data_IF_989254021190
#
_entry.id   IF_989254021190
#
_cell.length_a   1.000
_cell.length_b   1.000
_cell.length_c   1.000
_cell.angle_alpha   90.00
_cell.angle_beta   90.00
_cell.angle_gamma   90.00
#
_symmetry.space_group_name_H-M   'P 1'
#
loop_
_entity.id
_entity.type
_entity.pdbx_description
1 polymer ?
#
# COMPACT_ATOMS: atom_id res chain seq x y z
N UNK A 1 -26.17 6.31 -30.64
CA UNK A 1 -25.24 7.01 -29.58
C UNK A 1 -25.37 6.09 -28.06
N UNK A 2 -24.58 4.54 -28.09
CA UNK A 2 -24.64 4.15 -27.04
C UNK A 2 -24.15 4.52 -26.33
N UNK A 3 -24.73 4.98 -25.04
CA UNK A 3 -23.63 5.35 -23.53
C UNK A 3 -22.89 4.49 -23.12
N UNK A 4 -21.81 4.70 -23.09
CA UNK A 4 -20.60 3.43 -22.60
C UNK A 4 -20.58 3.63 -20.86
N UNK A 5 -22.13 3.11 -20.41
CA UNK A 5 -22.10 3.88 -18.80
C UNK A 5 -21.13 2.86 -17.70
N UNK A 6 -19.90 2.43 -18.18
CA UNK A 6 -19.09 1.70 -17.37
C UNK A 6 -17.65 2.28 -17.33
N UNK A 7 -17.52 3.22 -17.06
CA UNK A 7 -16.40 4.05 -16.98
C UNK A 7 -16.63 5.16 -15.81
N UNK A 8 -17.08 5.28 -14.97
CA UNK A 8 -17.36 6.18 -13.66
C UNK A 8 -15.81 5.90 -12.84
N UNK A 9 -14.84 6.59 -13.00
CA UNK A 9 -13.98 6.83 -11.28
C UNK A 9 -12.56 6.84 -12.85
N UNK A 10 -12.23 7.05 -14.19
CA UNK A 10 -10.69 7.03 -14.34
C UNK A 10 -10.68 8.75 -14.40
N UNK A 11 -9.17 8.30 -13.60
CA UNK A 11 -8.12 9.69 -13.20
C UNK A 11 -8.01 10.50 -14.61
N UNK A 12 -8.65 11.57 -15.00
CA UNK A 12 -8.51 12.30 -16.31
C UNK A 12 -6.63 12.58 -16.62
N UNK A 13 -6.00 12.67 -15.56
CA UNK A 13 -4.52 12.66 -15.50
C UNK A 13 -3.88 11.34 -15.51
N UNK A 14 -4.11 10.17 -15.56
CA UNK A 14 -3.48 9.07 -15.58
C UNK A 14 -3.54 8.99 -17.59
N UNK A 15 -2.94 9.48 -18.08
CA UNK A 15 -2.62 8.88 -19.79
C UNK A 15 -0.93 8.69 -19.94
N UNK A 16 -1.20 7.62 -20.72
CA UNK A 16 0.20 7.79 -21.27
C UNK A 16 1.32 9.05 -21.65
N UNK A 17 0.20 10.09 -22.23
CA UNK A 17 1.10 11.37 -22.10
C UNK A 17 1.61 12.19 -21.12
N UNK A 18 1.09 11.71 -19.81
CA UNK A 18 1.52 12.01 -18.32
C UNK A 18 2.26 11.48 -17.53
N UNK A 19 2.52 9.76 -18.62
CA UNK A 19 3.47 9.06 -17.57
C UNK A 19 4.42 9.05 -17.88
N UNK A 20 5.64 9.09 -16.59
CA UNK A 20 6.91 9.59 -17.04
C UNK A 20 7.88 8.59 -17.14
N UNK A 21 8.41 8.23 -18.48
CA UNK A 21 9.30 6.94 -18.24
C UNK A 21 10.67 6.87 -18.27
N UNK A 22 11.03 5.86 -17.36
CA UNK A 22 12.40 5.63 -17.20
C UNK A 22 12.77 4.28 -16.87
N UNK A 23 14.48 4.19 -17.17
CA UNK A 23 14.74 2.63 -16.81
C UNK A 23 13.88 1.77 -16.23
N UNK A 24 13.06 2.29 -15.19
CA UNK A 24 12.67 1.00 -13.78
C UNK A 24 11.29 0.68 -14.29
N UNK A 25 10.72 1.47 -15.84
CA UNK A 25 9.51 1.27 -16.00
C UNK A 25 9.01 1.07 -17.33
N UNK A 26 10.14 1.33 -18.62
CA UNK A 26 9.76 1.78 -19.66
C UNK A 26 9.25 -0.27 -20.30
N UNK A 27 9.71 -0.99 -19.93
CA UNK A 27 9.17 -2.70 -20.37
C UNK A 27 7.79 -2.12 -20.01
N UNK A 28 7.00 -2.21 -18.63
CA UNK A 28 6.28 -1.76 -18.39
C UNK A 28 4.53 -0.78 -19.37
N UNK A 29 5.47 -0.33 -19.49
CA UNK A 29 4.99 1.09 -20.29
C UNK A 29 5.01 0.71 -21.60
N UNK A 30 5.99 0.37 -22.33
CA UNK A 30 6.07 -0.29 -23.84
C UNK A 30 4.84 -1.13 -24.12
N UNK A 31 4.72 -2.30 -23.09
CA UNK A 31 3.79 -3.49 -22.84
C UNK A 31 2.55 -3.35 -22.67
N UNK A 32 2.31 -2.06 -22.08
CA UNK A 32 1.06 -1.47 -21.96
C UNK A 32 0.48 -1.02 -22.88
N UNK A 33 0.98 -0.12 -23.40
CA UNK A 33 0.94 0.92 -24.78
C UNK A 33 0.33 -0.24 -26.10
N UNK A 34 1.14 -1.38 -26.20
CA UNK A 34 1.01 -1.93 -27.17
C UNK A 34 0.05 -2.90 -26.92
N UNK A 35 -0.62 -3.42 -26.13
CA UNK A 35 -1.73 -4.08 -25.24
C UNK A 35 -2.83 -2.68 -25.80
N UNK A 36 -3.34 -1.56 -25.60
CA UNK A 36 -3.92 -0.42 -25.84
C UNK A 36 -4.15 -0.19 -27.15
N UNK A 37 -3.01 -0.83 -27.89
CA UNK A 37 -2.88 -0.66 -29.67
C UNK A 37 -3.98 -1.91 -30.16
N UNK A 38 -3.33 -2.71 -29.95
CA UNK A 38 -3.70 -3.86 -30.41
C UNK A 38 -4.54 -5.02 -29.34
N UNK A 39 -5.80 -4.68 -28.50
CA UNK A 39 -6.10 -5.05 -27.41
C UNK A 39 -6.93 -7.06 -27.58
N UNK A 40 -6.36 -7.88 -26.91
CA UNK A 40 -6.56 -9.23 -27.20
C UNK A 40 -5.49 -10.12 -27.90
N UNK A 41 -4.45 -9.22 -28.83
CA UNK A 41 -4.07 -9.75 -29.92
C UNK A 41 -2.47 -9.81 -29.56
N UNK A 42 -1.74 -9.01 -28.41
CA UNK A 42 -0.70 -9.52 -28.13
C UNK A 42 -0.65 -9.72 -26.90
N UNK A 43 0.22 -8.95 -25.38
CA UNK A 43 0.38 -9.67 -23.89
C UNK A 43 -1.26 -9.81 -23.65
N UNK A 44 -1.59 -11.47 -23.45
CA UNK A 44 -2.86 -11.76 -22.82
C UNK A 44 -2.89 -12.76 -21.62
N UNK A 45 -2.64 -12.76 -20.50
CA UNK A 45 -3.10 -11.39 -19.52
C UNK A 45 -1.77 -10.54 -19.61
N UNK A 46 -1.44 -9.23 -19.59
CA UNK A 46 -0.31 -8.36 -19.24
C UNK A 46 -1.07 -7.77 -17.81
N UNK A 47 0.35 -8.35 -17.04
CA UNK A 47 0.46 -8.55 -15.75
C UNK A 47 1.40 -7.42 -15.12
N UNK A 48 1.08 -6.57 -14.35
CA UNK A 48 1.77 -5.19 -13.85
C UNK A 48 2.14 -5.51 -12.53
N UNK A 49 3.14 -5.15 -12.11
CA UNK A 49 3.55 -5.57 -10.62
C UNK A 49 4.58 -4.87 -10.27
N UNK A 50 4.52 -4.45 -9.50
CA UNK A 50 5.74 -3.51 -8.21
C UNK A 50 5.13 -3.03 -6.72
N UNK A 51 6.08 -2.03 -6.04
CA UNK A 51 5.74 -1.78 -4.95
C UNK A 51 4.54 -0.93 -4.58
N UNK A 52 3.88 -0.55 -3.74
CA UNK A 52 2.79 0.63 -4.08
C UNK A 52 3.35 1.70 -4.05
N UNK A 53 2.31 2.54 -4.46
CA UNK A 53 2.57 3.92 -5.34
C UNK A 53 3.48 4.35 -6.36
N UNK A 54 4.04 2.88 -7.16
CA UNK A 54 5.02 3.22 -8.39
C UNK A 54 4.46 3.14 -9.59
N UNK A 55 3.08 3.69 -9.68
CA UNK A 55 2.05 4.05 -11.17
C UNK A 55 1.46 2.69 -11.60
N UNK A 56 1.47 1.91 -10.98
CA UNK A 56 0.64 0.82 -11.70
C UNK A 56 -0.44 1.31 -12.13
N UNK A 57 -1.36 2.19 -11.06
CA UNK A 57 -2.66 2.34 -11.54
C UNK A 57 -2.67 3.24 -12.39
N UNK A 58 -1.52 4.02 -12.73
CA UNK A 58 -1.32 5.04 -13.99
C UNK A 58 -1.69 4.77 -15.35
N UNK A 59 -0.60 3.34 -15.13
CA UNK A 59 -0.84 2.54 -16.67
C UNK A 59 -2.04 1.97 -16.79
N UNK A 60 -2.19 1.20 -15.75
CA UNK A 60 -3.71 0.81 -15.94
C UNK A 60 -4.87 1.64 -16.39
N UNK A 61 -4.97 3.16 -16.48
CA UNK A 61 -5.94 3.67 -16.58
C UNK A 61 -5.97 4.59 -17.65
N UNK A 62 -3.91 4.77 -17.72
CA UNK A 62 -3.79 5.10 -19.19
C UNK A 62 -4.19 4.12 -20.55
N UNK A 63 -4.27 3.00 -20.39
CA UNK A 63 -4.52 1.66 -21.11
C UNK A 63 -6.18 1.98 -21.41
N UNK A 64 -7.03 2.04 -20.22
CA UNK A 64 -8.28 2.14 -20.60
C UNK A 64 -8.81 3.31 -21.19
N UNK A 65 -8.20 4.54 -20.85
CA UNK A 65 -8.22 6.29 -21.57
C UNK A 65 -7.72 6.16 -23.36
N UNK A 66 -6.73 5.33 -23.38
CA UNK A 66 -6.24 4.75 -24.87
C UNK A 66 -6.88 4.28 -26.04
N UNK A 67 -7.81 3.32 -25.24
CA UNK A 67 -8.49 2.40 -26.17
C UNK A 67 -10.00 3.43 -25.85
N UNK A 68 -10.47 3.94 -25.25
CA UNK A 68 -11.71 4.72 -25.09
C UNK A 68 -12.11 5.79 -25.92
N UNK A 69 -10.67 6.17 -26.27
CA UNK A 69 -10.39 7.10 -27.30
C UNK A 69 -10.26 6.75 -28.75
N UNK A 70 -9.80 5.60 -28.75
CA UNK A 70 -8.99 5.20 -30.11
C UNK A 70 -9.85 4.03 -30.91
N UNK A 71 -10.55 3.19 -29.98
CA UNK A 71 -11.50 2.52 -30.35
C UNK A 71 -12.61 2.26 -29.60
N UNK A 72 -13.65 3.45 -29.83
CA UNK A 72 -15.01 3.78 -28.68
C UNK A 72 -16.07 3.20 -29.19
N UNK A 73 -15.93 1.46 -29.93
CA UNK A 73 -16.67 0.42 -29.38
C UNK A 73 -16.37 -0.46 -28.78
N UNK A 74 -14.96 -0.93 -28.73
CA UNK A 74 -14.79 -1.71 -27.48
C UNK A 74 -15.67 -1.63 -25.97
N UNK A 75 -16.36 -2.33 -25.37
CA UNK A 75 -16.34 -2.40 -24.15
C UNK A 75 -15.25 -2.23 -22.88
N UNK A 76 -15.16 -1.24 -22.39
CA UNK A 76 -13.97 -1.47 -21.38
C UNK A 76 -14.38 -1.04 -19.95
N UNK A 77 -14.10 -2.25 -18.96
CA UNK A 77 -14.09 -2.15 -17.56
C UNK A 77 -13.17 -1.89 -16.88
N UNK A 78 -13.06 -1.10 -15.84
CA UNK A 78 -11.87 -1.10 -15.12
C UNK A 78 -12.47 -0.78 -13.73
N UNK A 79 -11.98 -1.75 -13.18
CA UNK A 79 -12.11 -2.20 -11.37
C UNK A 79 -11.20 -2.21 -10.47
N UNK A 80 -11.53 -2.01 -9.47
CA UNK A 80 -10.28 -2.81 -8.21
C UNK A 80 -11.19 -4.24 -7.93
N UNK A 81 -10.21 -5.09 -7.40
CA UNK A 81 -10.29 -6.10 -7.03
C UNK A 81 -11.26 -6.99 -5.88
N UNK A 82 -11.08 -5.09 -5.03
CA UNK A 82 -12.14 -5.19 -4.11
C UNK A 82 -13.36 -5.09 -4.32
N UNK A 83 -13.70 -4.20 -5.10
CA UNK A 83 -15.48 -3.55 -6.07
C UNK A 83 -15.49 -4.96 -6.36
N UNK A 84 -14.45 -6.07 -7.08
CA UNK A 84 -15.57 -6.88 -7.89
C UNK A 84 -15.66 -7.54 -6.68
N UNK A 85 -14.77 -7.94 -5.75
CA UNK A 85 -15.32 -8.87 -4.29
C UNK A 85 -16.71 -8.57 -4.04
N UNK A 86 -16.85 -7.34 -3.79
CA UNK A 86 -18.18 -6.61 -3.12
C UNK A 86 -19.34 -6.78 -4.16
N UNK A 87 -19.33 -6.29 -5.18
CA UNK A 87 -19.84 -6.90 -5.97
C UNK A 87 -20.75 -8.26 -6.22
N UNK A 88 -19.24 -8.95 -6.53
CA UNK A 88 -19.64 -10.96 -6.42
C UNK A 88 -20.73 -10.82 -5.07
N UNK A 89 -20.09 -10.72 -3.77
CA UNK A 89 -21.13 -10.78 -2.57
C UNK A 89 -22.56 -10.38 -2.39
N UNK A 90 -22.68 -9.37 -3.11
CA UNK A 90 -23.91 -8.59 -3.09
C UNK A 90 -24.58 -9.11 -4.47
N UNK A 91 -24.10 -9.73 -5.45
CA UNK A 91 -24.86 -10.54 -6.63
C UNK A 91 -25.31 -11.80 -5.92
N UNK A 92 -24.04 -12.53 -5.27
CA UNK A 92 -24.93 -13.90 -4.27
C UNK A 92 -26.10 -13.35 -3.24
N UNK A 93 -26.19 -12.79 -2.13
CA UNK A 93 -26.82 -11.89 -1.51
C UNK A 93 -28.62 -11.47 -1.90
N UNK A 94 -28.18 -10.80 -3.20
CA UNK A 94 -29.56 -10.83 -3.75
C UNK A 94 -29.93 -11.70 -5.03
N UNK A 95 -29.37 -12.94 -5.31
CA UNK A 95 -29.60 -13.96 -6.15
C UNK A 95 -29.41 -13.25 -7.73
N UNK A 96 -28.61 -12.54 -7.80
CA UNK A 96 -28.45 -11.72 -9.14
C UNK A 96 -27.00 -11.98 -9.44
N UNK A 97 -26.26 -13.69 -9.77
CA UNK A 97 -25.00 -13.84 -9.89
C UNK A 97 -25.70 -13.92 -12.04
N UNK A 98 -26.50 -14.07 -12.51
CA UNK A 98 -26.69 -13.94 -13.55
C UNK A 98 -26.30 -12.32 -14.58
N UNK A 99 -26.49 -11.06 -13.84
CA UNK A 99 -26.39 -9.82 -14.02
C UNK A 99 -25.18 -9.49 -13.71
N UNK A 100 -24.25 -9.77 -12.17
CA UNK A 100 -22.88 -10.16 -12.28
C UNK A 100 -22.00 -10.75 -13.63
N UNK A 101 -22.37 -11.74 -13.69
CA UNK A 101 -21.48 -12.40 -15.05
C UNK A 101 -21.73 -11.89 -16.42
N UNK A 102 -23.00 -11.45 -16.59
CA UNK A 102 -23.15 -10.19 -17.85
C UNK A 102 -22.44 -9.12 -17.73
N UNK A 103 -21.81 -8.44 -16.86
CA UNK A 103 -21.68 -7.28 -16.82
C UNK A 103 -19.72 -7.45 -17.04
N UNK A 104 -19.50 -9.01 -16.28
CA UNK A 104 -18.00 -8.80 -16.25
C UNK A 104 -17.33 -9.78 -17.08
N UNK A 105 -18.62 -10.80 -17.49
CA UNK A 105 -17.94 -11.83 -19.30
C UNK A 105 -18.27 -11.19 -20.31
N UNK A 106 -19.35 -9.91 -20.60
CA UNK A 106 -20.22 -9.18 -21.75
C UNK A 106 -19.01 -7.50 -21.83
N UNK A 107 -17.38 -8.11 -21.80
CA UNK A 107 -17.02 -7.19 -22.47
C UNK A 107 -15.44 -7.30 -23.34
N UNK A 108 -14.80 -6.40 -23.67
CA UNK A 108 -13.62 -6.59 -24.54
C UNK A 108 -12.36 -6.46 -24.01
N UNK A 109 -12.64 -5.73 -22.78
CA UNK A 109 -11.25 -5.54 -22.30
C UNK A 109 -11.61 -5.27 -20.65
N UNK A 110 -11.21 -6.11 -20.00
CA UNK A 110 -10.92 -5.83 -18.27
C UNK A 110 -9.72 -5.67 -17.66
N UNK A 111 -9.90 -4.54 -17.08
CA UNK A 111 -8.68 -4.12 -16.33
C UNK A 111 -9.10 -4.30 -14.80
N UNK A 112 -7.99 -5.10 -13.98
CA UNK A 112 -8.51 -5.53 -12.62
C UNK A 112 -7.29 -4.87 -11.43
N UNK A 113 -7.62 -3.60 -11.07
CA UNK A 113 -6.53 -3.22 -9.95
C UNK A 113 -6.45 -3.78 -8.63
N UNK A 114 -4.86 -4.32 -8.38
CA UNK A 114 -4.55 -4.41 -6.69
C UNK A 114 -5.36 -5.99 -6.56
N UNK A 115 -4.99 -6.98 -7.62
CA UNK A 115 -5.39 -8.25 -7.85
C UNK A 115 -5.25 -8.97 -6.02
N UNK A 116 -4.23 -8.74 -5.50
CA UNK A 116 -3.61 -9.05 -4.30
C UNK A 116 -4.72 -9.24 -3.23
N UNK A 117 -5.98 -8.18 -3.36
CA UNK A 117 -7.20 -8.65 -2.43
C UNK A 117 -8.10 -9.32 -2.69
N UNK A 118 -7.80 -10.20 -3.59
CA UNK A 118 -8.67 -11.60 -3.79
C UNK A 118 -8.32 -12.81 -3.13
N UNK A 119 -6.81 -12.71 -2.45
CA UNK A 119 -5.61 -13.92 -2.33
C UNK A 119 -6.46 -14.06 -0.62
N UNK A 120 -6.77 -15.34 -0.64
CA UNK A 120 -7.44 -15.77 0.88
C UNK A 120 -8.93 -15.71 0.89
N UNK A 121 -9.76 -15.49 -0.60
CA UNK A 121 -10.92 -14.80 -0.65
C UNK A 121 -11.33 -16.39 -1.72
N UNK A 122 -11.46 -17.23 -1.39
CA UNK A 122 -11.76 -18.96 -2.32
C UNK A 122 -12.88 -18.69 -3.54
N UNK A 123 -14.07 -18.30 -2.82
CA UNK A 123 -15.18 -18.17 -3.58
C UNK A 123 -15.09 -17.04 -4.76
N UNK A 124 -14.26 -15.87 -4.16
CA UNK A 124 -13.50 -14.21 -5.06
C UNK A 124 -12.85 -15.38 -5.98
N UNK A 125 -12.11 -16.00 -5.89
CA UNK A 125 -10.85 -16.83 -6.73
C UNK A 125 -11.50 -17.46 -8.11
N UNK A 126 -12.40 -17.88 -7.25
CA UNK A 126 -13.07 -19.55 -8.23
C UNK A 126 -14.14 -18.26 -9.01
N UNK A 127 -14.90 -17.63 -8.81
CA UNK A 127 -15.69 -16.81 -9.79
C UNK A 127 -14.66 -16.13 -10.56
N UNK A 128 -13.75 -15.30 -10.30
CA UNK A 128 -12.68 -14.35 -11.23
C UNK A 128 -11.81 -15.48 -12.08
N UNK A 129 -11.90 -17.00 -11.28
CA UNK A 129 -11.00 -17.82 -12.41
C UNK A 129 -12.20 -18.07 -13.75
N UNK A 130 -13.11 -18.51 -13.37
CA UNK A 130 -14.54 -18.14 -14.44
C UNK A 130 -14.61 -17.09 -15.14
N UNK A 131 -14.70 -15.84 -14.61
CA UNK A 131 -14.51 -14.96 -15.69
C UNK A 131 -13.15 -14.77 -16.44
N UNK A 132 -12.23 -14.85 -15.67
CA UNK A 132 -10.70 -14.64 -16.73
C UNK A 132 -10.93 -15.83 -17.86
N UNK A 133 -11.47 -17.26 -17.54
CA UNK A 133 -11.49 -18.11 -18.40
C UNK A 133 -12.10 -17.92 -19.58
N UNK A 134 -13.73 -17.30 -19.45
CA UNK A 134 -14.62 -17.08 -20.18
C UNK A 134 -13.77 -15.80 -21.12
N UNK A 135 -13.43 -14.90 -20.73
CA UNK A 135 -12.86 -13.52 -21.36
C UNK A 135 -11.31 -13.88 -22.25
N UNK A 136 -10.96 -15.24 -21.75
CA UNK A 136 -9.25 -15.33 -22.11
C UNK A 136 -9.70 -16.38 -23.42
N UNK A 137 -11.12 -17.16 -23.51
CA UNK A 137 -11.45 -18.38 -24.46
C UNK A 137 -12.10 -17.42 -26.04
N UNK A 138 -12.51 -15.85 -25.59
CA UNK A 138 -13.04 -15.33 -26.21
C UNK A 138 -12.12 -14.16 -27.05
N UNK A 139 -10.92 -14.06 -26.65
CA UNK A 139 -9.97 -13.26 -27.06
C UNK A 139 -9.66 -11.94 -26.75
N UNK A 140 -10.83 -11.77 -25.00
CA UNK A 140 -10.64 -10.22 -24.86
C UNK A 140 -9.56 -10.20 -23.96
N UNK A 141 -9.00 -8.89 -24.39
CA UNK A 141 -8.04 -8.46 -22.69
C UNK A 141 -8.20 -8.15 -22.02
N UNK A 142 -7.49 -9.33 -21.15
CA UNK A 142 -7.24 -9.04 -19.58
C UNK A 142 -5.88 -8.05 -19.04
N UNK A 143 -5.94 -7.14 -18.70
CA UNK A 143 -4.67 -6.27 -18.03
C UNK A 143 -5.27 -6.51 -16.28
N UNK A 144 -3.93 -6.75 -15.67
CA UNK A 144 -4.30 -7.14 -14.07
C UNK A 144 -2.97 -6.73 -13.56
N UNK A 145 -2.96 -5.65 -12.12
CA UNK A 145 -2.17 -5.22 -11.37
C UNK A 145 -2.08 -5.64 -10.12
N UNK A 146 -0.75 -5.51 -9.13
CA UNK A 146 -0.14 -6.31 -8.85
C UNK A 146 0.84 -5.81 -7.77
N UNK A 147 0.62 -5.43 -6.02
CA UNK A 147 2.14 -5.33 -5.45
C UNK A 147 3.18 -5.93 -5.17
N UNK A 148 3.38 -7.34 -6.07
CA UNK A 148 3.95 -8.60 -6.43
C UNK A 148 3.85 -9.36 -7.22
N UNK A 149 4.91 -9.98 -8.05
CA UNK A 149 4.48 -11.04 -9.01
C UNK A 149 3.99 -12.55 -8.37
N UNK A 150 2.85 -13.16 -9.43
CA UNK A 150 2.53 -14.28 -9.01
C UNK A 150 2.98 -15.09 -8.20
N UNK A 151 4.29 -15.39 -8.72
CA UNK A 151 4.93 -16.44 -7.65
C UNK A 151 5.20 -16.63 -6.61
N UNK A 152 5.20 -14.74 -5.93
CA UNK A 152 4.75 -15.09 -4.25
C UNK A 152 3.38 -14.48 -3.81
N UNK A 153 2.80 -15.15 -4.66
CA UNK A 153 1.22 -14.78 -3.98
C UNK A 153 0.81 -16.32 -3.06
N UNK A 154 1.04 -16.40 -1.68
CA UNK A 154 1.32 -17.97 -1.54
C UNK A 154 0.01 -18.71 -1.37
N UNK A 155 -1.12 -17.82 -1.69
CA UNK A 155 -2.54 -18.31 -1.05
C UNK A 155 -3.30 -18.15 -2.43
N UNK A 156 -2.67 -17.58 -3.24
CA UNK A 156 -3.45 -17.69 -4.06
C UNK A 156 -3.56 -19.02 -5.21
N UNK A 157 -4.62 -19.54 -5.92
CA UNK A 157 -4.98 -20.65 -6.38
C UNK A 157 -3.42 -20.94 -7.31
N UNK A 158 -3.50 -22.36 -7.65
CA UNK A 158 -2.38 -23.14 -8.76
C UNK A 158 -3.20 -22.21 -10.11
N UNK A 159 -3.96 -22.16 -10.35
CA UNK A 159 -5.15 -22.20 -11.51
C UNK A 159 -4.67 -20.54 -12.13
N UNK A 160 -4.82 -20.22 -11.05
CA UNK A 160 -5.33 -18.42 -11.15
C UNK A 160 -3.56 -17.84 -11.41
N UNK A 161 -2.71 -18.84 -10.82
CA UNK A 161 -1.02 -18.45 -10.43
C UNK A 161 -0.48 -18.78 -12.15
N UNK A 162 -1.23 -19.75 -12.71
CA UNK A 162 -0.48 -20.56 -13.77
C UNK A 162 -1.24 -19.57 -15.30
N UNK A 163 -2.58 -19.16 -14.95
CA UNK A 163 -3.14 -18.18 -15.55
C UNK A 163 -2.40 -16.97 -15.67
N UNK A 164 -2.25 -15.92 -14.43
CA UNK A 164 -1.64 -14.76 -14.35
C UNK A 164 0.07 -14.72 -14.99
N UNK A 165 0.84 -15.70 -15.14
CA UNK A 165 2.02 -16.54 -15.79
C UNK A 165 2.17 -16.88 -16.62
N UNK A 166 1.13 -16.99 -17.50
CA UNK A 166 0.93 -17.54 -19.33
C UNK A 166 1.13 -16.26 -19.85
N UNK A 167 0.94 -15.36 -19.51
CA UNK A 167 1.14 -13.73 -20.45
C UNK A 167 2.15 -13.29 -20.10
N UNK A 168 2.22 -11.71 -20.43
CA UNK A 168 3.75 -10.98 -19.58
C UNK A 168 3.31 -10.62 -18.10
N UNK A 169 3.93 -10.77 -17.46
CA UNK A 169 4.52 -10.47 -16.85
C UNK A 169 5.65 -9.62 -16.57
N UNK A 170 5.26 -7.79 -16.29
CA UNK A 170 6.46 -6.56 -16.26
C UNK A 170 6.23 -6.15 -15.02
N UNK A 171 7.70 -5.65 -14.48
CA UNK A 171 7.78 -4.72 -13.22
C UNK A 171 7.66 -3.54 -13.41
N UNK A 172 7.22 -2.61 -12.22
CA UNK A 172 7.50 -1.56 -12.23
C UNK A 172 8.70 -1.26 -10.78
N UNK A 173 9.69 -0.95 -10.96
CA UNK A 173 10.81 -0.38 -9.68
C UNK A 173 10.43 0.46 -9.52
N UNK A 174 11.56 0.75 -8.16
CA UNK A 174 11.30 2.29 -7.66
C UNK A 174 12.26 3.08 -8.51
N UNK A 175 11.93 4.55 -8.80
CA UNK A 175 12.67 5.48 -10.13
C UNK A 175 13.78 5.98 -9.73
N UNK A 176 15.00 5.86 -10.45
CA UNK A 176 15.87 6.34 -10.45
C UNK A 176 15.63 7.70 -10.28
N UNK A 177 16.87 8.92 -9.05
CA UNK A 177 17.02 9.87 -9.14
C UNK A 177 16.33 10.80 -10.44
N UNK A 178 16.98 11.00 -11.38
CA UNK A 178 16.56 11.24 -12.81
C UNK A 178 15.29 10.90 -13.16
N UNK A 179 14.41 10.17 -12.90
CA UNK A 179 13.57 9.76 -12.58
C UNK A 179 12.42 10.52 -12.13
N UNK A 180 12.87 10.28 -10.63
CA UNK A 180 12.46 11.14 -9.64
C UNK A 180 12.02 12.74 -10.16
N UNK A 181 13.42 13.37 -10.51
CA UNK A 181 12.95 15.13 -10.68
C UNK A 181 12.32 14.76 -12.25
N UNK A 182 12.40 14.27 -13.07
CA UNK A 182 11.60 14.32 -14.14
C UNK A 182 9.79 13.93 -13.69
N UNK A 183 9.57 13.60 -12.70
CA UNK A 183 8.44 13.42 -12.27
C UNK A 183 8.21 14.30 -11.88
N UNK A 184 8.59 15.04 -10.90
CA UNK A 184 8.54 16.18 -9.82
C UNK A 184 8.42 17.08 -10.81
N UNK A 185 9.36 17.56 -12.03
CA UNK A 185 8.99 18.44 -13.02
C UNK A 185 7.50 18.24 -13.19
N UNK A 186 6.92 17.41 -14.46
CA UNK A 186 5.76 16.69 -15.16
C UNK A 186 4.77 17.40 -13.99
N UNK A 187 4.14 16.75 -12.56
CA UNK A 187 3.98 17.16 -11.80
C UNK A 187 3.46 18.83 -10.99
N UNK A 188 4.64 19.14 -11.30
CA UNK A 188 4.70 20.88 -11.00
C UNK A 188 4.48 21.45 -12.54
N UNK A 189 4.35 21.20 -13.52
CA UNK A 189 3.83 21.79 -14.72
C UNK A 189 2.32 21.29 -14.77
N UNK A 190 2.17 20.50 -14.49
CA UNK A 190 0.82 19.99 -14.45
C UNK A 190 -0.47 20.88 -13.26
N UNK A 191 0.05 20.79 -12.37
CA UNK A 191 -0.36 21.23 -10.92
C UNK A 191 -0.03 23.05 -11.21
N UNK A 192 0.42 23.38 -12.07
CA UNK A 192 0.99 25.39 -12.26
C UNK A 192 1.86 25.64 -10.27
N UNK A 193 2.53 24.35 -10.10
CA UNK A 193 3.66 24.90 -8.92
C UNK A 193 4.29 25.59 -9.60
N UNK A 194 4.95 26.48 -8.99
CA UNK A 194 6.23 27.02 -9.27
C UNK A 194 7.14 26.80 -8.20
N UNK A 195 7.64 25.78 -7.97
CA UNK A 195 9.03 24.93 -6.92
C UNK A 195 10.21 25.26 -7.44
N UNK A 196 11.50 25.44 -7.19
CA UNK A 196 12.48 25.68 -7.60
C UNK A 196 13.60 24.71 -7.40
N UNK A 197 14.26 24.58 -8.32
CA UNK A 197 14.63 23.20 -8.63
C UNK A 197 15.53 22.72 -7.27
N UNK A 198 16.11 23.38 -6.35
CA UNK A 198 16.93 23.05 -5.28
C UNK A 198 15.75 22.63 -4.26
N UNK A 199 14.72 22.41 -4.22
CA UNK A 199 13.27 22.09 -3.71
C UNK A 199 12.78 20.90 -4.06
N UNK A 200 12.80 20.57 -5.55
CA UNK A 200 12.74 19.62 -5.98
C UNK A 200 13.82 18.46 -5.98
N UNK A 201 15.06 18.79 -6.08
CA UNK A 201 16.20 17.82 -5.50
C UNK A 201 16.23 17.68 -4.43
N UNK A 202 16.02 18.26 -3.30
CA UNK A 202 16.00 17.57 -2.21
C UNK A 202 14.80 17.21 -1.78
N UNK A 203 13.09 17.10 -2.21
CA UNK A 203 12.61 15.81 -2.38
C UNK A 203 13.09 14.57 -2.98
N UNK A 204 13.59 14.45 -4.57
CA UNK A 204 14.04 13.39 -4.79
C UNK A 204 15.23 12.91 -4.43
N UNK A 205 15.97 13.21 -3.80
CA UNK A 205 17.09 12.63 -2.92
C UNK A 205 16.42 11.98 -1.76
N UNK A 206 15.14 12.57 -0.83
CA UNK A 206 15.38 12.30 0.61
C UNK A 206 14.09 11.53 0.33
N UNK A 207 12.71 11.47 -0.57
CA UNK A 207 12.05 10.11 -0.51
C UNK A 207 12.83 9.31 -1.55
N UNK A 208 12.59 8.10 -0.98
CA UNK A 208 13.01 6.88 -1.46
C UNK A 208 11.74 5.82 -1.97
N UNK A 209 10.44 6.20 -1.30
CA UNK A 209 10.10 4.91 -1.21
C UNK A 209 8.85 4.83 -2.55
N UNK A 210 8.37 5.87 -2.98
CA UNK A 210 7.15 5.38 -4.16
C UNK A 210 6.55 7.33 -4.58
N UNK A 211 6.24 7.48 -5.66
CA UNK A 211 5.97 8.43 -6.68
C UNK A 211 4.74 8.71 -6.30
N UNK A 212 3.91 8.34 -5.08
CA UNK A 212 3.10 9.41 -4.56
C UNK A 212 3.20 9.87 -3.52
N UNK A 213 4.25 9.44 -2.67
CA UNK A 213 5.08 10.50 -1.94
C UNK A 213 5.61 11.77 -2.42
N UNK A 214 6.14 11.46 -3.39
CA UNK A 214 7.05 12.91 -4.35
C UNK A 214 5.75 13.84 -4.29
N UNK A 215 4.71 13.09 -5.38
CA UNK A 215 3.94 13.82 -5.48
C UNK A 215 2.87 14.65 -4.26
N UNK A 216 2.60 13.76 -3.09
CA UNK A 216 2.35 14.07 -2.00
C UNK A 216 2.88 15.16 -1.40
N UNK A 217 4.51 15.16 -1.59
CA UNK A 217 5.24 16.06 -1.20
C UNK A 217 4.97 17.56 -1.56
N UNK A 218 5.03 17.55 -3.13
CA UNK A 218 4.46 18.70 -3.84
C UNK A 218 3.13 19.28 -3.74
N UNK A 219 2.35 18.40 -3.42
CA UNK A 219 0.86 18.87 -3.46
C UNK A 219 1.04 19.96 -1.92
N UNK A 220 1.55 19.13 -0.69
CA UNK A 220 1.88 19.88 0.39
C UNK A 220 2.27 21.01 0.52
N UNK A 221 4.10 20.82 -0.28
CA UNK A 221 4.92 22.44 -0.33
C UNK A 221 3.56 23.32 -1.32
N UNK A 222 3.03 23.10 -2.07
CA UNK A 222 2.21 24.31 -2.86
C UNK A 222 1.17 24.67 -1.69
N UNK A 223 0.41 23.67 -0.88
CA UNK A 223 -0.58 24.11 -0.25
C UNK A 223 -0.29 25.41 0.91
N UNK A 224 1.08 24.86 1.55
CA UNK A 224 1.64 25.57 2.30
C UNK A 224 2.03 26.75 2.21
N UNK A 225 2.76 27.13 1.10
CA UNK A 225 3.17 28.35 0.72
C UNK A 225 2.17 28.95 0.46
N UNK A 226 0.48 28.51 -0.17
CA UNK A 226 -0.27 29.54 -0.39
C UNK A 226 -0.73 30.12 0.75
N UNK A 227 -1.12 29.19 1.77
CA UNK A 227 -1.27 29.67 3.23
C UNK A 227 -0.17 30.44 4.22
N UNK A 228 0.89 30.58 3.97
CA UNK A 228 1.83 31.00 4.73
C UNK A 228 2.14 32.17 4.32
N UNK A 229 2.09 32.40 2.33
CA UNK A 229 2.85 33.16 1.74
C UNK A 229 3.98 33.38 1.73
N UNK A 230 4.93 32.49 2.35
CA UNK A 230 6.24 32.66 2.37
C UNK A 230 6.62 31.64 0.59
N UNK A 231 7.99 31.95 0.36
CA UNK A 231 8.94 31.65 -0.51
C UNK A 231 9.00 30.09 -0.27
N UNK A 232 8.94 29.19 -1.40
CA UNK A 232 9.31 27.79 -1.08
C UNK A 232 10.75 27.76 -0.99
N UNK A 233 11.17 27.93 0.04
CA UNK A 233 13.12 27.31 -0.20
C UNK A 233 12.93 26.03 0.73
N UNK A 234 14.18 25.28 0.60
CA UNK A 234 14.33 24.04 1.03
C UNK A 234 14.25 23.75 2.37
N UNK A 235 14.97 25.58 3.24
CA UNK A 235 14.75 25.37 4.35
C UNK A 235 13.05 24.99 4.87
N UNK A 236 11.92 25.67 4.24
CA UNK A 236 10.73 25.88 4.08
C UNK A 236 10.41 24.28 3.71
N UNK A 237 10.56 23.46 2.77
CA UNK A 237 10.60 22.31 2.51
C UNK A 237 11.03 20.72 3.62
N UNK A 238 11.74 21.70 4.01
CA UNK A 238 12.79 20.63 5.74
C UNK A 238 11.64 20.73 6.86
N UNK A 239 11.17 21.72 6.85
CA UNK A 239 10.03 22.14 7.97
C UNK A 239 8.63 21.08 7.47
N UNK A 240 8.31 21.94 6.19
CA UNK A 240 7.03 21.33 5.80
C UNK A 240 6.60 19.82 5.77
N UNK A 241 7.97 19.07 5.18
CA UNK A 241 8.07 17.63 5.13
C UNK A 241 8.48 16.81 5.78
N UNK A 242 9.40 17.56 7.22
CA UNK A 242 9.51 16.41 8.26
C UNK A 242 9.22 15.31 8.61
N UNK A 243 7.66 15.04 8.53
CA UNK A 243 6.92 14.10 8.71
C UNK A 243 6.80 12.98 7.89
N UNK A 244 7.17 13.42 6.63
CA UNK A 244 7.23 12.29 5.12
C UNK A 244 8.87 12.28 5.07
N UNK A 245 10.18 12.93 5.19
CA UNK A 245 11.10 12.88 5.04
C UNK A 245 12.20 11.88 5.96
N UNK A 246 11.41 12.02 7.22
CA UNK A 246 12.13 11.59 8.50
C UNK A 246 11.40 10.69 9.16
N UNK A 247 10.16 9.91 8.05
CA UNK A 247 9.31 9.26 8.78
C UNK A 247 10.08 8.14 10.07
N UNK A 248 11.44 8.06 9.69
CA UNK A 248 12.75 7.42 10.89
C UNK A 248 13.19 8.13 11.76
N UNK A 249 12.45 9.55 12.06
CA UNK A 249 12.24 9.99 13.47
C UNK A 249 11.01 9.22 13.85
N UNK A 250 10.55 8.02 13.39
CA UNK A 250 10.41 6.91 14.53
C UNK A 250 11.16 7.40 15.77
N UNK A 251 10.16 7.61 16.80
CA UNK A 251 10.88 7.63 18.15
C UNK A 251 11.84 6.36 18.45
N UNK A 252 12.51 6.59 18.33
CA UNK A 252 13.35 5.31 18.71
C UNK A 252 12.91 4.50 19.63
N UNK A 253 12.32 3.67 19.26
CA UNK A 253 11.48 2.10 20.10
C UNK A 253 12.39 2.15 21.35
N UNK A 254 12.55 2.85 22.36
CA UNK A 254 13.60 2.46 23.59
C UNK A 254 12.45 1.83 24.62
N UNK A 255 13.00 1.53 25.62
CA UNK A 255 12.37 0.91 26.62
C UNK A 255 12.08 1.88 27.35
N UNK A 256 12.42 3.29 27.36
CA UNK A 256 11.78 4.04 28.61
C UNK A 256 10.37 4.90 27.85
N UNK A 257 10.58 5.20 26.46
CA UNK A 257 9.74 5.06 25.53
C UNK A 257 8.27 4.72 25.60
N UNK A 258 8.79 2.97 25.46
CA UNK A 258 7.70 2.05 25.91
C UNK A 258 6.87 2.08 27.20
N UNK A 259 7.57 2.05 28.11
CA UNK A 259 7.51 2.17 29.88
C UNK A 259 6.54 3.54 29.70
N UNK A 260 6.97 4.68 29.61
CA UNK A 260 5.62 5.94 29.49
C UNK A 260 4.90 6.02 28.96
N UNK A 261 4.61 5.07 27.58
CA UNK A 261 3.39 4.77 27.07
C UNK A 261 2.12 3.74 27.65
N UNK A 262 2.89 2.94 27.72
CA UNK A 262 2.46 1.54 29.19
C UNK A 262 1.70 2.22 30.53
N UNK A 263 2.61 3.27 30.93
CA UNK A 263 2.30 3.68 32.09
C UNK A 263 1.01 4.50 32.23
N UNK A 264 1.15 5.16 30.96
CA UNK A 264 0.23 6.38 30.16
C UNK A 264 -1.29 5.48 29.98
N UNK A 265 -1.05 4.43 29.61
CA UNK A 265 -2.65 4.17 29.09
C UNK A 265 -3.00 2.94 30.38
N UNK A 266 -2.46 2.81 31.37
CA UNK A 266 -2.95 1.89 32.86
C UNK A 266 -2.83 2.83 33.99
N UNK A 267 -2.64 4.18 33.12
CA UNK A 267 -2.81 5.85 34.28
C UNK A 267 -2.25 5.33 35.98
N UNK A 268 -0.75 5.16 35.43
CA UNK A 268 -0.08 4.85 36.55
C UNK A 268 1.20 5.49 36.13
N UNK A 269 1.98 6.21 37.52
CA UNK A 269 3.43 6.71 37.18
C UNK A 269 4.27 5.30 36.33
N UNK A 270 5.04 6.17 35.82
CA UNK A 270 6.20 5.88 34.99
C UNK A 270 7.19 4.65 36.45
N UNK A 271 7.80 5.66 36.90
CA UNK A 271 8.54 5.16 38.24
C UNK A 271 7.35 4.15 38.83
N UNK A 272 6.20 3.61 38.89
CA UNK A 272 5.54 2.27 39.67
C UNK A 272 5.93 1.15 39.33
N UNK A 273 6.33 1.47 37.49
CA UNK A 273 6.43 0.25 36.97
C UNK A 273 8.07 -0.09 37.12
N UNK A 274 8.97 1.00 37.35
CA UNK A 274 10.15 0.41 37.47
C UNK A 274 10.47 0.49 39.06
N UNK A 275 9.45 0.40 39.97
CA UNK A 275 9.65 0.40 41.20
C UNK A 275 9.46 -1.62 41.76
N UNK A 276 9.66 -1.50 42.83
CA UNK A 276 9.61 -2.99 43.79
C UNK A 276 8.69 -3.52 44.09
N UNK A 277 7.36 -2.31 44.27
CA UNK A 277 6.00 -2.67 44.01
C UNK A 277 5.21 -4.06 43.49
N UNK A 278 4.79 -4.50 44.39
CA UNK A 278 3.70 -5.90 43.62
C UNK A 278 2.81 -5.90 43.70
N UNK A 279 2.19 -4.56 43.92
CA UNK A 279 0.20 -5.01 43.65
C UNK A 279 -0.13 -5.15 42.16
N UNK A 280 -1.33 -6.02 42.02
CA UNK A 280 -1.59 -6.50 40.77
C UNK A 280 -1.71 -5.41 39.65
N UNK A 281 -2.30 -4.10 40.13
CA UNK A 281 -2.31 -2.78 39.18
C UNK A 281 -1.03 -2.63 38.66
N UNK A 282 0.12 -2.57 38.86
CA UNK A 282 1.72 -2.00 38.66
C UNK A 282 2.15 -3.43 38.08
N UNK A 283 2.42 -4.75 38.34
CA UNK A 283 2.67 -5.86 38.24
C UNK A 283 2.24 -5.92 36.82
N UNK A 284 1.17 -6.02 36.60
CA UNK A 284 0.21 -6.37 35.05
C UNK A 284 0.63 -5.81 34.42
N UNK A 285 0.98 -4.46 33.66
CA UNK A 285 1.59 -3.59 32.97
C UNK A 285 3.07 -3.19 33.25
N UNK A 286 3.37 -3.95 34.13
CA UNK A 286 5.21 -3.76 34.02
C UNK A 286 5.34 -5.18 32.81
N UNK A 287 5.10 -5.98 33.43
CA UNK A 287 5.13 -7.02 32.55
C UNK A 287 4.26 -6.99 31.16
N UNK A 288 3.58 -6.41 31.00
CA UNK A 288 3.22 -5.88 29.56
C UNK A 288 3.83 -5.17 29.05
N UNK A 289 5.03 -3.97 29.38
CA UNK A 289 5.98 -2.99 29.00
C UNK A 289 7.17 -4.25 28.85
N UNK A 290 7.34 -4.96 29.71
CA UNK A 290 8.70 -6.29 29.74
C UNK A 290 8.41 -7.06 28.28
N UNK A 291 7.40 -7.29 28.07
CA UNK A 291 7.02 -8.11 26.56
C UNK A 291 7.06 -7.24 25.46
N UNK A 292 6.25 -6.34 25.48
CA UNK A 292 6.47 -5.16 23.77
C UNK A 292 8.23 -4.62 23.94
N UNK A 293 8.96 -4.92 25.11
CA UNK A 293 10.52 -4.46 24.89
C UNK A 293 10.81 -5.45 24.43
N UNK A 294 10.89 -6.67 24.55
CA UNK A 294 11.20 -7.85 23.92
C UNK A 294 10.57 -7.94 22.16
N UNK A 295 9.74 -7.41 21.82
CA UNK A 295 8.93 -7.72 20.65
C UNK A 295 9.68 -6.50 20.15
N UNK A 296 9.89 -4.99 19.99
CA UNK A 296 9.75 -4.03 19.79
C UNK A 296 11.14 -3.43 19.64
N UNK A 297 12.54 -3.91 20.62
CA UNK A 297 13.83 -3.51 21.16
C UNK A 297 14.58 -4.62 20.08
N UNK A 298 15.39 -4.10 19.84
CA UNK A 298 16.84 -5.08 19.75
C UNK A 298 17.56 -5.19 21.04
N UNK A 299 17.01 -4.36 22.28
CA UNK A 299 17.88 -4.52 23.31
C UNK A 299 17.90 -5.75 24.01
N UNK A 300 19.39 -6.42 24.65
CA UNK A 300 19.43 -7.66 25.35
C UNK A 300 18.92 -7.69 26.30
N UNK A 301 18.46 -8.91 26.97
CA UNK A 301 17.50 -9.23 28.23
C UNK A 301 18.43 -8.49 29.21
N UNK A 302 19.14 -8.45 29.51
CA UNK A 302 20.67 -8.04 30.45
C UNK A 302 20.19 -6.22 30.41
N UNK A 303 20.29 -5.54 29.21
CA UNK A 303 19.76 -4.26 28.97
C UNK A 303 18.37 -4.03 29.43
N UNK A 304 17.65 -4.91 29.16
CA UNK A 304 16.54 -4.60 29.52
C UNK A 304 16.00 -4.29 31.36
N UNK A 305 17.11 -5.99 31.87
CA UNK A 305 17.07 -5.69 33.21
C UNK A 305 17.63 -4.08 34.01
N UNK A 306 18.33 -3.92 33.50
CA UNK A 306 18.73 -2.40 33.76
C UNK A 306 17.45 -1.37 33.40
N UNK A 307 16.83 -1.39 32.52
CA UNK A 307 16.27 -0.39 32.34
C UNK A 307 15.08 -0.62 32.76
N UNK A 308 14.39 -1.81 33.46
CA UNK A 308 13.51 -1.92 34.82
C UNK A 308 13.62 -2.11 35.88
N UNK A 309 14.63 -0.92 36.56
CA UNK A 309 15.31 -0.30 37.44
C UNK A 309 16.17 -1.76 38.12
N UNK A 310 16.72 -2.17 37.31
CA UNK A 310 18.01 -3.12 38.11
C UNK A 310 17.34 -4.72 38.61
N UNK A 311 16.18 -4.61 37.63
CA UNK A 311 16.34 -6.62 37.74
C UNK A 311 16.67 -7.39 37.11
N UNK A 312 16.87 -8.65 37.83
CA UNK A 312 17.35 -9.91 36.97
C UNK A 312 16.60 -10.08 36.05
N UNK A 313 17.51 -10.72 34.82
CA UNK A 313 16.91 -10.99 33.11
C UNK A 313 15.64 -12.39 33.66
N UNK A 314 15.98 -12.77 34.69
CA UNK A 314 14.91 -14.02 34.69
C UNK A 314 13.70 -13.30 35.03
N UNK A 315 13.47 -12.45 35.86
CA UNK A 315 12.58 -11.62 35.74
C UNK A 315 11.62 -11.35 34.78
N UNK A 316 12.95 -10.27 33.97
CA UNK A 316 11.96 -10.09 32.55
C UNK A 316 11.79 -10.93 31.89
N UNK A 317 12.26 -12.06 31.83
CA UNK A 317 11.92 -13.47 31.26
C UNK A 317 10.51 -14.01 31.15
N UNK A 318 10.23 -14.43 32.15
CA UNK A 318 8.97 -14.64 33.05
C UNK A 318 7.44 -13.74 32.67
N UNK A 319 8.34 -12.47 33.33
CA UNK A 319 7.22 -11.47 32.85
C UNK A 319 6.53 -11.21 31.48
N UNK A 320 7.56 -11.55 30.48
CA UNK A 320 7.51 -11.56 29.00
C UNK A 320 6.64 -13.17 28.89
N UNK A 321 7.34 -13.76 29.33
CA UNK A 321 6.50 -15.33 28.54
C UNK A 321 5.25 -15.63 29.02
N UNK A 322 4.76 -15.01 30.48
CA UNK A 322 3.77 -14.71 30.90
C UNK A 322 2.40 -13.94 29.92
N UNK A 323 2.87 -12.67 29.74
CA UNK A 323 2.12 -12.41 29.02
C UNK A 323 1.87 -12.82 27.39
N UNK A 324 2.74 -13.40 26.89
CA UNK A 324 3.13 -13.93 25.46
C UNK A 324 1.99 -14.92 25.60
N UNK A 325 1.98 -16.07 26.62
CA UNK A 325 0.65 -16.84 27.17
C UNK A 325 -0.48 -16.34 26.98
N UNK A 326 -0.42 -15.44 28.06
CA UNK A 326 -2.07 -14.39 27.92
C UNK A 326 -2.79 -13.97 26.47
N UNK A 327 -2.27 -13.52 25.62
CA UNK A 327 -1.86 -13.23 24.50
C UNK A 327 -2.98 -14.18 23.70
N UNK A 328 -2.75 -15.07 23.80
CA UNK A 328 -2.95 -16.65 23.43
C UNK A 328 -4.46 -16.85 23.96
N UNK A 329 -4.70 -16.88 25.13
CA UNK A 329 -5.62 -17.19 25.56
C UNK A 329 -6.58 -15.98 26.02
N UNK A 330 -6.29 -15.03 26.64
CA UNK A 330 -7.16 -14.11 26.73
C UNK A 330 -7.60 -12.91 25.68
N UNK A 331 -8.36 -12.23 25.12
CA UNK A 331 -8.88 -11.60 23.78
C UNK A 331 -8.52 -10.05 24.71
N UNK A 332 -9.24 -10.24 25.87
CA UNK A 332 -8.83 -8.19 26.59
C UNK A 332 -7.48 -7.82 26.51
N UNK A 333 -6.35 -9.11 26.91
CA UNK A 333 -4.96 -8.65 26.55
C UNK A 333 -4.23 -8.87 25.74
N UNK A 334 -4.81 -9.43 24.50
CA UNK A 334 -4.73 -9.24 22.98
C UNK A 334 -4.81 -7.63 22.60
N UNK A 335 -6.67 -7.51 22.93
CA UNK A 335 -6.93 -6.38 22.46
C UNK A 335 -5.59 -4.77 23.24
N UNK A 336 -5.45 -5.23 24.00
CA UNK A 336 -4.49 -3.99 24.73
C UNK A 336 -3.40 -4.24 24.20
N UNK A 337 -2.59 -5.40 24.39
CA UNK A 337 -1.39 -5.28 23.46
C UNK A 337 -1.38 -4.08 21.95
N UNK A 338 -2.33 -4.69 20.67
CA UNK A 338 -2.73 -4.14 19.46
C UNK A 338 -2.78 -2.66 20.02
N UNK A 339 -3.49 -1.89 21.00
CA UNK A 339 -4.24 -0.91 21.21
C UNK A 339 -2.71 -0.26 21.30
N UNK A 340 -1.68 -0.58 22.27
CA UNK A 340 -0.34 -0.24 22.58
C UNK A 340 0.26 -0.28 21.51
N UNK A 341 0.41 -1.34 20.73
CA UNK A 341 1.80 -1.46 19.61
C UNK A 341 1.41 -0.25 18.58
N UNK A 342 0.26 -0.01 18.52
CA UNK A 342 -0.28 1.17 17.61
C UNK A 342 0.19 2.86 18.19
N UNK A 343 -0.31 2.26 19.65
CA UNK A 343 0.36 4.16 20.01
C UNK A 343 1.99 4.28 20.46
N UNK A 344 2.74 2.93 19.95
CA UNK A 344 4.01 3.03 20.01
C UNK A 344 4.69 2.96 18.96
N UNK A 345 3.91 2.98 17.99
CA UNK A 345 4.46 2.37 16.41
C UNK A 345 3.18 3.00 15.81
N UNK A 346 2.91 4.35 15.43
CA UNK A 346 1.76 4.66 14.74
C UNK A 346 2.36 4.56 13.45
N UNK A 347 1.69 3.39 12.49
CA UNK A 347 1.59 3.59 11.43
C UNK A 347 0.84 4.19 10.46
#
# INVERSE_FOLDING_TARGET
ASKNNNIQNLNPNYTFETFVIGNNNNLAHAASLAVAETPGEVYNPLFIYGGVGLGKTHLMQAIAHFIIKTKPELKVLYVTSETFTNELIDSVKNQKNSEFREKYRNIDVLLIDDIQFIIGKESTQEEFFHTFNALYQDRKQIVISSDRPPKEMETLSERLRTRFEMGLPVDIQIPTYETKMAILNKKAELGGYDIPYEVKDYVATHIKSSIRELEGALTKLSAFAKLSSNPITVEFAEEALKDLISPDSRREITPELIIDIVAEHFNIKSEDILSQKRSADIVYPRQIAMYLCRQMTTNTVQSLGKAFGNRDHTTILHGADKINKMVISDENTKSTIDILIKKINPS
#
